data_IF_337583947687
#
_entry.id   IF_337583947687
#
_cell.length_a   1.000
_cell.length_b   1.000
_cell.length_c   1.000
_cell.angle_alpha   90.00
_cell.angle_beta   90.00
_cell.angle_gamma   90.00
#
_symmetry.space_group_name_H-M   'P 1'
#
loop_
_entity.id
_entity.type
_entity.pdbx_description
1 polymer ?
#
# COMPACT_ATOMS: atom_id res chain seq x y z
N UNK A 1 -33.76 36.90 -19.78
CA UNK A 1 -34.37 35.76 -19.99
C UNK A 1 -33.30 34.71 -20.15
N UNK A 2 -32.00 34.94 -20.48
CA UNK A 2 -31.38 33.69 -20.82
C UNK A 2 -30.31 33.91 -19.86
N UNK A 3 -30.78 34.46 -18.63
CA UNK A 3 -29.43 34.47 -17.80
C UNK A 3 -29.08 32.80 -16.79
N UNK A 4 -31.03 32.14 -16.93
CA UNK A 4 -30.55 31.58 -16.06
C UNK A 4 -29.81 30.23 -16.62
N UNK A 5 -29.31 30.11 -17.85
CA UNK A 5 -28.98 29.19 -18.93
C UNK A 5 -27.39 29.24 -18.37
N UNK A 6 -27.05 30.61 -18.29
CA UNK A 6 -25.40 30.27 -17.96
C UNK A 6 -25.20 29.82 -16.47
N UNK A 7 -25.88 30.32 -15.76
CA UNK A 7 -26.21 29.90 -14.04
C UNK A 7 -25.69 28.45 -14.15
N UNK A 8 -26.54 27.66 -14.93
CA UNK A 8 -26.83 26.49 -15.27
C UNK A 8 -24.70 25.68 -15.40
N UNK A 9 -24.89 26.35 -16.19
CA UNK A 9 -23.73 25.85 -16.70
C UNK A 9 -22.76 26.03 -15.89
N UNK A 10 -22.47 27.06 -15.37
CA UNK A 10 -21.50 26.82 -13.93
C UNK A 10 -21.50 25.83 -12.63
N UNK A 11 -23.14 25.39 -12.40
CA UNK A 11 -23.48 25.02 -11.59
C UNK A 11 -22.38 23.43 -12.28
N UNK A 12 -22.67 23.06 -12.99
CA UNK A 12 -22.19 21.88 -13.78
C UNK A 12 -20.77 22.06 -13.74
N UNK A 13 -19.86 22.71 -14.09
CA UNK A 13 -18.79 22.93 -13.67
C UNK A 13 -18.04 22.37 -12.35
N UNK A 14 -18.63 23.28 -11.49
CA UNK A 14 -18.68 22.81 -9.71
C UNK A 14 -19.10 21.22 -9.60
N UNK A 15 -19.51 20.87 -10.45
CA UNK A 15 -20.07 19.70 -9.74
C UNK A 15 -19.20 18.58 -10.34
N UNK A 16 -18.73 18.94 -11.76
CA UNK A 16 -17.75 17.95 -11.96
C UNK A 16 -16.35 18.28 -11.08
N UNK A 17 -16.00 19.37 -10.76
CA UNK A 17 -14.80 19.39 -9.77
C UNK A 17 -15.64 19.00 -8.31
N UNK A 18 -16.03 17.94 -8.04
CA UNK A 18 -16.73 17.58 -7.12
C UNK A 18 -16.77 16.41 -6.89
N UNK A 19 -16.32 15.68 -8.12
CA UNK A 19 -16.15 14.33 -8.31
C UNK A 19 -15.28 13.86 -7.45
N UNK A 20 -15.29 12.31 -6.64
CA UNK A 20 -13.72 12.26 -5.77
C UNK A 20 -13.09 11.35 -6.71
N UNK A 21 -11.63 11.69 -6.39
CA UNK A 21 -10.61 11.21 -7.07
C UNK A 21 -11.44 9.48 -7.09
N UNK A 22 -11.12 8.70 -7.65
CA UNK A 22 -11.29 7.26 -7.51
C UNK A 22 -9.86 6.57 -6.58
N UNK A 23 -10.39 5.80 -5.49
CA UNK A 23 -9.00 4.76 -5.05
C UNK A 23 -8.69 4.04 -5.49
N UNK A 24 -7.44 4.27 -5.27
CA UNK A 24 -6.66 2.94 -6.06
C UNK A 24 -6.91 1.65 -5.78
N UNK A 25 -6.43 1.04 -6.80
CA UNK A 25 -6.77 -0.66 -6.60
C UNK A 25 -5.81 -1.13 -6.14
N UNK A 26 -5.50 -1.59 -5.13
CA UNK A 26 -4.48 -2.45 -4.86
C UNK A 26 -4.53 -3.83 -4.27
N UNK A 27 -5.74 -4.16 -4.73
CA UNK A 27 -5.71 -5.61 -5.10
C UNK A 27 -5.45 -6.83 -5.99
N UNK A 28 -4.68 -7.87 -5.72
CA UNK A 28 -3.74 -8.33 -6.24
C UNK A 28 -2.60 -8.70 -5.00
N UNK A 29 -1.27 -9.23 -6.25
CA UNK A 29 0.07 -9.57 -6.13
C UNK A 29 0.82 -8.51 -6.16
N UNK A 30 1.82 -7.78 -5.44
CA UNK A 30 2.65 -7.22 -5.63
C UNK A 30 4.16 -7.82 -4.78
N UNK A 31 5.35 -6.90 -5.25
CA UNK A 31 6.60 -7.84 -5.03
C UNK A 31 7.63 -7.03 -5.03
N UNK A 32 8.61 -7.27 -4.24
CA UNK A 32 9.72 -6.07 -4.07
C UNK A 32 11.17 -6.78 -3.42
N UNK A 33 12.06 -6.86 -3.61
CA UNK A 33 13.43 -7.04 -3.59
C UNK A 33 14.26 -6.10 -2.87
N UNK A 34 14.78 -6.13 -1.99
CA UNK A 34 15.67 -5.41 -1.36
C UNK A 34 16.35 -5.57 -0.28
N UNK A 35 18.31 -4.62 -0.74
CA UNK A 35 18.68 -5.31 0.77
C UNK A 35 18.84 -4.49 2.14
N UNK A 36 19.35 -5.19 2.83
CA UNK A 36 19.29 -4.99 4.00
C UNK A 36 20.09 -4.67 4.93
N UNK A 37 20.76 -4.86 5.83
CA UNK A 37 22.51 -5.00 6.84
C UNK A 37 22.67 -6.35 7.26
N UNK A 38 21.03 -7.15 6.82
CA UNK A 38 21.82 -8.87 7.49
C UNK A 38 21.30 -9.43 5.95
N UNK A 39 21.26 -8.50 5.15
CA UNK A 39 21.17 -9.36 3.56
C UNK A 39 19.92 -9.32 2.86
N UNK A 40 19.51 -9.87 1.97
CA UNK A 40 18.75 -9.31 0.74
C UNK A 40 17.55 -9.89 1.26
N UNK A 41 16.29 -9.24 0.46
CA UNK A 41 14.99 -9.75 1.37
C UNK A 41 13.96 -9.64 0.15
N UNK A 42 13.20 -10.80 -0.25
CA UNK A 42 12.15 -11.02 -1.34
C UNK A 42 10.66 -10.84 -0.43
N UNK A 43 9.97 -10.09 -1.10
CA UNK A 43 8.66 -9.84 -0.37
C UNK A 43 7.55 -9.61 -1.55
N UNK A 44 6.15 -11.16 -1.42
CA UNK A 44 5.00 -10.82 -2.35
C UNK A 44 4.26 -10.34 -0.97
N UNK A 45 3.30 -9.87 -1.52
CA UNK A 45 1.96 -9.40 -0.81
C UNK A 45 0.82 -9.45 -1.36
N UNK A 46 0.15 -10.23 -0.81
CA UNK A 46 -1.15 -10.74 -1.58
C UNK A 46 -2.04 -9.57 -1.03
N UNK A 47 -3.09 -8.88 -2.27
CA UNK A 47 -3.55 -7.70 -0.99
C UNK A 47 -5.18 -7.95 -1.23
N UNK A 48 -6.04 -7.67 -0.64
CA UNK A 48 -7.60 -7.79 -0.97
C UNK A 48 -7.99 -6.34 -0.01
N UNK A 49 -9.02 -5.68 -0.89
CA UNK A 49 -9.56 -4.78 -0.50
C UNK A 49 -11.01 -4.46 -0.38
N UNK A 50 -11.29 -4.23 0.75
CA UNK A 50 -12.81 -4.17 0.80
C UNK A 50 -13.13 -2.51 1.68
N UNK A 51 -13.90 -1.41 0.83
CA UNK A 51 -14.02 -0.33 1.12
C UNK A 51 -12.31 0.37 1.46
N UNK A 52 -12.54 0.81 2.57
CA UNK A 52 -10.86 1.19 3.17
C UNK A 52 -9.84 0.54 3.82
N UNK A 53 -10.85 -1.29 4.08
CA UNK A 53 -10.19 -1.97 4.50
C UNK A 53 -9.11 -2.82 3.59
N UNK A 54 -7.95 -3.26 3.78
CA UNK A 54 -6.78 -3.96 3.41
C UNK A 54 -6.67 -5.33 3.99
N UNK A 55 -6.69 -6.04 3.47
CA UNK A 55 -6.28 -7.58 4.27
C UNK A 55 -4.99 -8.24 3.17
N UNK A 56 -4.31 -8.81 3.65
CA UNK A 56 -3.96 -10.13 2.91
C UNK A 56 -2.73 -10.72 3.72
N UNK A 57 -1.48 -10.84 3.20
CA UNK A 57 -0.81 -11.96 3.56
C UNK A 57 1.00 -11.72 2.54
N UNK A 58 1.61 -11.06 3.76
CA UNK A 58 2.90 -10.90 3.54
C UNK A 58 3.42 -12.39 3.12
N UNK A 59 4.40 -13.11 1.69
CA UNK A 59 5.09 -13.84 1.46
C UNK A 59 6.98 -13.56 1.50
N UNK A 60 7.87 -13.93 2.30
CA UNK A 60 8.84 -13.60 2.09
C UNK A 60 10.24 -14.77 1.80
N UNK A 61 11.10 -14.19 1.82
CA UNK A 61 12.23 -14.91 2.20
C UNK A 61 13.36 -14.12 2.65
N UNK A 62 13.80 -14.39 3.61
CA UNK A 62 15.11 -13.37 4.25
C UNK A 62 16.01 -14.78 4.48
N UNK A 63 17.32 -14.05 3.69
CA UNK A 63 18.61 -15.11 4.60
C UNK A 63 18.35 -16.37 3.90
N UNK A 64 17.74 -16.68 2.85
CA UNK A 64 17.70 -18.28 2.34
C UNK A 64 16.15 -18.83 3.21
N UNK A 65 15.42 -18.20 4.03
CA UNK A 65 14.54 -18.90 5.02
C UNK A 65 12.99 -18.08 4.17
N UNK A 66 12.33 -19.02 4.36
CA UNK A 66 11.10 -18.77 3.58
C UNK A 66 10.17 -18.68 4.89
N UNK A 67 9.03 -17.58 4.70
CA UNK A 67 7.61 -17.30 6.00
C UNK A 67 6.70 -16.76 5.35
N UNK A 68 5.83 -16.51 6.18
CA UNK A 68 4.62 -15.64 5.97
C UNK A 68 4.11 -15.35 7.40
N UNK A 69 3.34 -14.25 6.67
CA UNK A 69 2.71 -13.15 7.74
C UNK A 69 1.58 -12.76 7.51
N UNK A 70 0.70 -12.68 8.55
CA UNK A 70 -0.71 -11.88 8.02
C UNK A 70 -0.31 -10.59 8.14
N UNK A 71 -1.12 -10.11 6.83
CA UNK A 71 -0.98 -8.00 7.17
C UNK A 71 -2.25 -7.81 8.44
N UNK A 72 -1.90 -6.80 9.11
CA UNK A 72 -2.53 -6.17 10.07
C UNK A 72 -2.69 -4.78 9.63
N UNK A 73 -3.91 -4.15 10.52
CA UNK A 73 -3.79 -3.18 10.29
C UNK A 73 -4.29 -1.91 8.97
N UNK A 74 -4.93 -2.92 8.10
CA UNK A 74 -4.61 -2.59 6.64
C UNK A 74 -5.57 -1.36 6.47
N UNK A 75 -4.94 -0.41 5.69
CA UNK A 75 -6.14 0.50 5.08
C UNK A 75 -5.61 1.12 4.41
N UNK A 76 -6.95 1.88 3.23
CA UNK A 76 -6.01 2.05 1.99
C UNK A 76 -6.92 3.41 2.19
N UNK A 77 -6.56 4.60 1.60
CA UNK A 77 -7.07 6.16 2.09
C UNK A 77 -6.71 6.84 0.68
N UNK A 78 -7.70 6.62 -0.40
CA UNK A 78 -6.91 7.60 -2.14
C UNK A 78 -5.97 6.67 -2.23
N UNK A 79 -4.74 7.03 -2.07
CA UNK A 79 -3.33 6.21 -2.95
C UNK A 79 -2.52 6.09 -1.82
N UNK A 80 -2.99 5.98 -0.36
CA UNK A 80 -2.23 5.89 0.69
C UNK A 80 -2.36 4.50 1.40
N UNK A 81 -1.99 4.09 1.29
CA UNK A 81 -1.60 2.71 2.19
C UNK A 81 -0.83 2.33 2.81
N UNK A 82 -1.37 1.67 3.80
CA UNK A 82 -0.54 0.98 5.39
C UNK A 82 -0.80 -0.63 5.63
N UNK A 83 0.03 -0.78 6.16
CA UNK A 83 -0.08 -2.22 6.86
C UNK A 83 0.50 -2.39 7.97
N UNK A 84 0.40 -3.98 9.04
CA UNK A 84 1.76 -3.60 9.55
C UNK A 84 1.78 -5.18 9.58
N UNK A 85 3.22 -5.73 9.38
CA UNK A 85 3.68 -7.16 9.56
C UNK A 85 4.28 -7.15 10.79
N UNK A 86 4.04 -8.36 11.86
CA UNK A 86 4.90 -8.94 13.02
C UNK A 86 5.91 -9.48 12.93
N UNK A 87 7.10 -9.64 13.28
CA UNK A 87 8.17 -10.39 13.04
C UNK A 87 8.73 -10.68 14.25
N UNK A 88 8.88 -12.10 14.12
CA UNK A 88 9.86 -12.36 15.59
C UNK A 88 11.22 -12.44 15.55
N UNK A 89 12.15 -11.67 16.45
CA UNK A 89 13.53 -11.59 16.40
C UNK A 89 13.89 -12.01 17.50
N UNK A 90 14.30 -13.36 17.52
CA UNK A 90 14.66 -14.28 18.67
C UNK A 90 13.70 -13.86 19.99
N UNK A 91 12.30 -14.34 19.32
CA UNK A 91 11.40 -14.79 20.37
C UNK A 91 10.38 -13.12 20.82
N UNK A 92 11.74 -12.06 20.31
CA UNK A 92 11.10 -10.91 20.62
C UNK A 92 10.31 -10.29 19.37
N UNK A 93 9.07 -9.88 19.50
CA UNK A 93 8.04 -9.40 18.42
C UNK A 93 8.85 -8.35 17.96
N UNK A 94 8.89 -7.92 16.72
CA UNK A 94 8.71 -6.55 16.05
C UNK A 94 8.18 -6.00 15.18
N UNK A 95 7.06 -4.90 15.23
CA UNK A 95 6.66 -4.36 14.59
C UNK A 95 6.92 -3.83 13.31
N UNK A 96 6.71 -4.45 12.25
CA UNK A 96 7.25 -3.33 11.22
C UNK A 96 5.85 -2.71 10.61
N UNK A 97 5.82 -1.73 10.28
CA UNK A 97 5.03 -0.81 9.74
C UNK A 97 5.21 -0.53 8.19
N UNK A 98 4.44 0.03 7.60
CA UNK A 98 4.66 -0.06 5.61
C UNK A 98 2.97 0.96 5.97
N UNK A 99 3.94 1.98 5.35
CA UNK A 99 3.14 3.48 4.34
C UNK A 99 3.70 2.99 2.82
N UNK A 100 2.71 3.55 2.15
CA UNK A 100 3.31 3.34 0.97
C UNK A 100 1.98 4.45 0.07
N UNK A 101 2.29 4.94 -1.08
CA UNK A 101 1.48 6.13 -2.15
C UNK A 101 1.82 5.08 -3.73
N UNK A 102 0.14 4.41 -3.82
CA UNK A 102 -0.11 3.50 -4.64
C UNK A 102 -0.14 4.93 -6.22
N UNK A 103 0.79 4.33 -7.21
CA UNK A 103 0.95 4.43 -8.69
C UNK A 103 0.95 3.90 -9.65
N UNK A 104 -0.29 3.68 -10.02
CA UNK A 104 -0.39 2.51 -10.86
C UNK A 104 -0.19 0.88 -11.07
N UNK A 105 0.76 0.47 -10.83
CA UNK A 105 1.55 -0.99 -10.60
C UNK A 105 2.87 -0.50 -9.76
N UNK A 106 2.84 0.25 -9.17
CA UNK A 106 4.01 0.61 -8.45
C UNK A 106 3.64 1.07 -7.11
N UNK A 107 4.07 0.94 -5.55
CA UNK A 107 3.98 1.46 -4.67
C UNK A 107 5.08 2.18 -3.64
N UNK A 108 5.13 2.92 -3.75
CA UNK A 108 6.34 3.39 -3.25
C UNK A 108 6.29 3.65 -1.19
N UNK A 109 6.89 2.43 -1.01
CA UNK A 109 6.94 1.78 0.31
C UNK A 109 7.90 2.48 1.31
N UNK A 110 7.67 3.46 2.54
CA UNK A 110 8.72 3.61 3.93
C UNK A 110 8.23 2.42 4.51
N UNK A 111 9.34 1.67 4.94
CA UNK A 111 8.99 0.13 5.85
C UNK A 111 9.78 0.29 7.01
N UNK A 112 9.24 0.94 8.31
CA UNK A 112 9.95 1.14 9.41
C UNK A 112 9.84 -0.66 10.69
N UNK A 113 11.53 -0.81 11.09
CA UNK A 113 10.83 -1.97 11.40
C UNK A 113 11.60 -1.73 12.63
N UNK A 114 10.68 -1.59 13.39
CA UNK A 114 10.59 -1.62 14.89
C UNK A 114 10.96 0.00 15.54
N UNK A 115 10.92 0.90 14.74
CA UNK A 115 11.65 2.14 15.27
C UNK A 115 13.24 2.10 15.00
N UNK A 116 13.83 1.39 14.66
CA UNK A 116 15.02 0.52 14.85
C UNK A 116 15.84 1.34 13.44
N UNK A 117 15.10 1.26 12.56
CA UNK A 117 15.79 1.47 10.86
C UNK A 117 14.21 1.46 10.08
N UNK A 118 14.84 2.62 9.03
CA UNK A 118 13.79 3.24 7.95
C UNK A 118 13.77 2.76 6.18
N UNK A 119 13.12 2.04 5.70
CA UNK A 119 13.67 1.37 4.71
C UNK A 119 12.94 1.63 3.47
N UNK A 120 13.45 2.82 2.17
CA UNK A 120 12.17 2.85 0.89
C UNK A 120 12.59 2.02 -0.18
N UNK A 121 11.35 1.10 0.27
CA UNK A 121 11.03 0.19 -1.25
C UNK A 121 10.08 0.32 -2.01
N UNK A 122 10.19 -0.33 -3.63
CA UNK A 122 8.86 -0.28 -4.29
C UNK A 122 8.80 -1.52 -4.66
N UNK A 123 7.42 -1.58 -4.73
CA UNK A 123 6.72 -2.74 -5.08
C UNK A 123 6.24 -2.72 -6.06
N UNK A 124 6.06 -3.45 -7.04
CA UNK A 124 5.69 -3.90 -7.92
C UNK A 124 4.54 -4.87 -8.26
N UNK A 125 3.41 -4.47 -9.45
CA UNK A 125 2.31 -5.28 -9.14
C UNK A 125 2.89 -6.42 -10.20
N UNK A 126 2.29 -7.58 -9.63
CA UNK A 126 2.59 -8.85 -10.28
C UNK A 126 1.56 -9.29 -11.33
N UNK A 127 2.37 -8.74 -12.77
CA UNK A 127 1.50 -9.11 -14.29
C UNK A 127 0.84 -10.64 -14.67
N UNK A 128 -0.17 -10.55 -14.96
CA UNK A 128 -0.27 -12.39 -15.65
C UNK A 128 -0.63 -12.16 -16.84
#
# INVERSE_FOLDING_TARGET
MRIGSRLLGVAAVLFLGALPALAADVTGKWTTEFDTQVGPQKYTFNLAVAGDKVTGKASFERMGEKGEADLLEGKLVGDQLSFVEMFEAMGTPVRIEYKGTVKGDEIAFSRDVGGFVTEQIVARRVQN
#
